data_IF_713220041697
#
_entry.id   IF_713220041697
#
_cell.length_a   1.000
_cell.length_b   1.000
_cell.length_c   1.000
_cell.angle_alpha   90.00
_cell.angle_beta   90.00
_cell.angle_gamma   90.00
#
_symmetry.space_group_name_H-M   'P 1'
#
loop_
_entity.id
_entity.type
_entity.pdbx_description
1 polymer ?
#
# COMPACT_ATOMS: atom_id res chain seq x y z
N UNK A 1 26.21 -25.31 10.77
CA UNK A 1 24.69 -24.76 10.83
C UNK A 1 24.19 -23.29 11.43
N UNK A 2 25.00 -22.56 11.93
CA UNK A 2 24.58 -21.66 12.59
C UNK A 2 24.09 -20.48 11.68
N UNK A 3 25.28 -20.44 10.58
CA UNK A 3 25.12 -19.81 9.85
C UNK A 3 24.06 -19.20 9.78
N UNK A 4 23.08 -20.27 8.73
CA UNK A 4 22.01 -20.64 8.34
C UNK A 4 20.66 -20.35 8.85
N UNK A 5 20.72 -20.25 10.59
CA UNK A 5 19.94 -20.22 11.55
C UNK A 5 20.05 -18.92 11.88
N UNK A 6 21.13 -18.34 12.02
CA UNK A 6 21.47 -16.77 12.35
C UNK A 6 20.41 -15.84 10.72
N UNK A 7 20.89 -16.51 9.88
CA UNK A 7 20.78 -15.74 8.68
C UNK A 7 18.90 -15.64 8.47
N UNK A 8 18.47 -16.77 9.16
CA UNK A 8 17.20 -17.15 8.52
C UNK A 8 16.53 -16.69 9.32
N UNK A 9 16.52 -16.13 11.23
CA UNK A 9 16.20 -15.57 11.64
C UNK A 9 16.31 -14.12 11.64
N UNK A 10 17.17 -13.64 11.14
CA UNK A 10 17.14 -12.18 10.62
C UNK A 10 16.38 -12.12 9.68
N UNK A 11 16.28 -12.86 8.43
CA UNK A 11 15.32 -12.71 7.47
C UNK A 11 14.01 -12.50 7.80
N UNK A 12 13.41 -13.61 8.98
CA UNK A 12 12.62 -13.31 9.27
C UNK A 12 11.69 -12.54 10.06
N UNK A 13 12.69 -12.07 11.25
CA UNK A 13 12.52 -10.84 12.22
C UNK A 13 12.68 -9.33 11.82
N UNK A 14 13.85 -9.30 10.37
CA UNK A 14 14.53 -7.58 10.07
C UNK A 14 13.75 -7.98 8.50
N UNK A 15 13.12 -9.08 7.88
CA UNK A 15 13.36 -8.80 6.51
C UNK A 15 10.98 -8.95 6.00
N UNK A 16 11.38 -10.16 5.95
CA UNK A 16 9.81 -10.68 6.13
C UNK A 16 9.75 -11.99 6.33
N UNK A 17 8.29 -12.67 7.09
CA UNK A 17 8.15 -14.29 7.04
C UNK A 17 8.33 -14.99 6.02
N UNK A 18 7.75 -14.18 4.78
CA UNK A 18 7.94 -14.83 3.17
C UNK A 18 8.56 -13.96 1.99
N UNK A 19 9.98 -14.39 2.35
CA UNK A 19 11.10 -13.80 0.91
C UNK A 19 10.57 -14.47 -0.25
N UNK A 20 10.48 -13.69 -1.27
CA UNK A 20 10.42 -14.00 -2.84
C UNK A 20 11.65 -14.79 -3.39
N UNK A 21 12.12 -15.40 -4.51
CA UNK A 21 12.79 -15.52 -5.16
C UNK A 21 14.04 -15.02 -5.35
N UNK A 22 13.53 -13.85 -5.75
CA UNK A 22 14.62 -13.04 -5.95
C UNK A 22 15.43 -12.42 -4.81
N UNK A 23 14.80 -11.45 -3.46
CA UNK A 23 14.63 -11.65 -2.00
C UNK A 23 16.10 -13.14 -1.95
N UNK A 24 15.39 -14.09 -1.92
CA UNK A 24 16.46 -15.21 -1.01
C UNK A 24 17.90 -14.97 -2.28
N UNK A 25 17.67 -14.59 -3.52
CA UNK A 25 18.44 -14.81 -4.47
C UNK A 25 19.69 -13.78 -4.38
N UNK A 26 19.16 -12.39 -3.49
CA UNK A 26 19.88 -11.65 -3.34
C UNK A 26 20.78 -11.98 -1.81
N UNK A 27 19.66 -12.41 -0.71
CA UNK A 27 20.65 -12.95 0.53
C UNK A 27 21.81 -14.15 0.08
N UNK A 28 21.54 -14.78 -1.03
CA UNK A 28 22.84 -15.74 -1.12
C UNK A 28 23.59 -15.04 -2.07
N UNK A 29 23.51 -14.27 -2.52
CA UNK A 29 24.43 -13.47 -3.35
C UNK A 29 25.06 -12.49 -2.36
N UNK A 30 24.70 -11.68 -1.66
CA UNK A 30 25.09 -10.96 -0.68
C UNK A 30 26.17 -11.68 0.11
N UNK A 31 26.08 -12.40 1.19
CA UNK A 31 26.53 -13.86 1.59
C UNK A 31 27.54 -14.32 1.40
N UNK A 32 27.84 -14.40 0.03
CA UNK A 32 28.82 -15.14 -0.72
C UNK A 32 30.05 -13.76 -1.06
N UNK A 33 29.51 -12.34 -1.38
CA UNK A 33 29.70 -11.24 -1.68
C UNK A 33 30.78 -10.62 -0.19
N UNK A 34 29.77 -10.53 0.87
CA UNK A 34 30.30 -10.62 1.93
C UNK A 34 31.65 -11.93 2.60
N UNK A 35 31.48 -12.92 2.71
CA UNK A 35 32.24 -14.15 2.97
C UNK A 35 33.02 -14.57 1.84
N UNK A 36 33.70 -14.26 1.07
CA UNK A 36 33.99 -15.57 -0.37
C UNK A 36 34.54 -16.61 -0.34
N UNK A 37 34.84 -16.66 0.83
CA UNK A 37 35.09 -17.91 1.34
C UNK A 37 34.06 -18.86 1.21
N UNK A 38 32.97 -18.86 1.62
CA UNK A 38 31.57 -19.31 1.37
C UNK A 38 31.42 -19.51 -0.42
N UNK A 39 31.91 -19.05 -1.39
CA UNK A 39 31.87 -19.32 -2.63
C UNK A 39 31.70 -20.52 -2.91
N UNK A 40 30.64 -21.08 -3.52
CA UNK A 40 30.98 -22.67 -4.36
C UNK A 40 31.86 -22.39 -5.72
N UNK A 41 32.77 -23.72 -6.19
CA UNK A 41 33.79 -23.49 -6.87
C UNK A 41 32.55 -24.27 -8.28
N UNK A 42 32.69 -23.95 -9.11
CA UNK A 42 31.97 -24.42 -10.20
C UNK A 42 31.94 -23.23 -11.30
N UNK A 43 31.58 -23.76 -12.86
CA UNK A 43 31.16 -22.74 -13.43
C UNK A 43 29.98 -21.66 -13.20
N UNK A 44 29.22 -21.88 -11.97
CA UNK A 44 27.98 -21.26 -11.92
C UNK A 44 28.39 -19.46 -11.37
N UNK A 45 27.41 -19.37 -10.86
CA UNK A 45 27.56 -17.45 -9.45
C UNK A 45 28.22 -18.05 -8.46
N UNK A 46 28.71 -19.15 -7.84
CA UNK A 46 29.16 -19.87 -6.85
C UNK A 46 27.84 -19.46 -5.63
N UNK A 47 26.78 -19.05 -5.46
CA UNK A 47 26.21 -19.35 -4.49
C UNK A 47 24.56 -20.36 -4.37
N UNK A 48 24.65 -20.76 -5.37
CA UNK A 48 23.41 -21.96 -5.70
C UNK A 48 23.29 -22.87 -5.00
N UNK A 49 24.14 -23.70 -4.11
CA UNK A 49 24.01 -24.35 -3.45
C UNK A 49 23.49 -24.10 -2.05
N UNK A 50 23.22 -22.30 -1.64
CA UNK A 50 23.34 -21.74 -1.02
C UNK A 50 22.01 -21.08 -0.58
N UNK A 51 21.65 -20.92 -2.19
CA UNK A 51 20.22 -20.74 -2.30
C UNK A 51 19.18 -21.87 -2.18
N UNK A 52 19.45 -22.80 -2.63
CA UNK A 52 18.69 -24.24 -2.35
C UNK A 52 18.27 -24.52 -0.12
N UNK A 53 20.02 -23.76 0.13
CA UNK A 53 19.86 -24.54 1.75
C UNK A 53 19.20 -23.64 2.36
N UNK A 54 19.47 -22.10 2.47
CA UNK A 54 18.36 -21.22 2.53
C UNK A 54 16.78 -21.62 1.97
N UNK A 55 16.39 -21.57 1.22
CA UNK A 55 14.88 -22.12 1.19
C UNK A 55 14.09 -22.74 1.91
N UNK A 56 15.37 -24.20 1.93
CA UNK A 56 15.14 -25.03 2.81
C UNK A 56 15.26 -24.96 4.40
N UNK A 57 15.91 -24.26 4.82
CA UNK A 57 15.91 -23.61 6.19
C UNK A 57 15.18 -22.59 6.57
N UNK A 58 14.32 -21.61 5.42
CA UNK A 58 13.23 -20.72 6.08
C UNK A 58 12.31 -21.57 6.16
N UNK A 59 11.73 -23.10 5.22
CA UNK A 59 10.94 -23.89 4.73
C UNK A 59 10.64 -24.49 6.37
N UNK A 60 11.99 -24.82 6.40
CA UNK A 60 11.64 -25.59 8.24
C UNK A 60 11.45 -24.62 9.40
N UNK A 61 12.28 -23.35 9.60
CA UNK A 61 11.93 -22.56 10.60
C UNK A 61 10.82 -22.13 10.39
N UNK A 62 10.01 -21.59 8.92
CA UNK A 62 8.35 -21.42 9.24
C UNK A 62 7.53 -22.59 9.91
N UNK A 63 7.52 -23.90 9.51
CA UNK A 63 7.52 -24.92 10.16
C UNK A 63 7.39 -25.09 11.70
N UNK A 64 8.46 -25.00 12.03
CA UNK A 64 9.20 -24.79 13.83
C UNK A 64 7.95 -23.42 14.44
N UNK A 65 8.00 -22.35 13.73
CA UNK A 65 7.33 -21.10 14.03
C UNK A 65 5.82 -21.89 14.49
N UNK A 66 5.47 -22.44 12.86
CA UNK A 66 3.94 -23.03 13.26
C UNK A 66 3.82 -23.51 14.26
N UNK A 67 4.28 -24.41 14.70
CA UNK A 67 3.97 -25.41 15.12
C UNK A 67 4.17 -24.72 16.77
N UNK A 68 4.70 -24.04 17.05
CA UNK A 68 4.99 -23.15 18.00
C UNK A 68 3.87 -21.90 18.10
N UNK A 69 2.99 -21.89 16.92
CA UNK A 69 1.38 -21.02 17.04
C UNK A 69 2.07 -19.38 16.92
N UNK A 70 2.81 -19.34 15.92
CA UNK A 70 3.31 -18.23 15.51
C UNK A 70 2.37 -17.92 14.46
N UNK A 71 1.60 -16.66 14.47
CA UNK A 71 0.95 -15.98 13.73
C UNK A 71 1.46 -15.47 12.38
N UNK A 72 2.44 -15.25 12.14
CA UNK A 72 2.94 -14.36 10.89
C UNK A 72 3.22 -15.75 9.87
N UNK A 73 3.53 -16.51 10.74
CA UNK A 73 3.01 -17.81 9.50
C UNK A 73 2.29 -18.74 9.59
N UNK A 74 1.09 -18.40 10.67
CA UNK A 74 0.11 -19.48 10.66
C UNK A 74 -1.08 -19.14 9.49
N UNK A 75 -0.63 -18.28 8.36
CA UNK A 75 -1.41 -18.39 7.22
C UNK A 75 -1.93 -19.28 6.43
N UNK A 76 -2.53 -19.03 6.00
CA UNK A 76 -3.56 -20.28 5.07
C UNK A 76 -4.40 -21.43 6.02
N UNK A 77 -4.33 -21.87 7.39
CA UNK A 77 -4.68 -22.25 7.79
C UNK A 77 -6.59 -22.10 8.18
N UNK A 78 -7.39 -22.36 7.76
CA UNK A 78 -8.65 -22.62 8.00
C UNK A 78 -9.01 -22.69 9.53
N UNK A 79 -9.33 -21.31 10.13
CA UNK A 79 -9.16 -20.93 11.46
C UNK A 79 -10.93 -21.41 11.14
N UNK A 80 -11.38 -22.35 12.49
CA UNK A 80 -12.97 -22.29 12.65
C UNK A 80 -12.91 -21.50 13.98
N UNK A 81 -13.81 -20.09 13.52
CA UNK A 81 -14.26 -19.99 14.42
C UNK A 81 -15.26 -20.16 15.50
N UNK A 82 -14.88 -20.81 16.75
CA UNK A 82 -15.76 -21.87 17.60
C UNK A 82 -16.77 -21.51 17.85
N UNK A 83 -17.32 -20.11 18.27
CA UNK A 83 -18.17 -19.11 18.45
C UNK A 83 -19.14 -18.71 17.11
N UNK A 84 -19.03 -18.59 16.18
CA UNK A 84 -19.63 -18.09 15.45
C UNK A 84 -19.66 -18.89 13.84
N UNK A 85 -19.23 -19.94 13.66
CA UNK A 85 -19.02 -20.79 12.78
C UNK A 85 -18.77 -20.39 11.40
N UNK A 86 -18.42 -19.26 11.34
CA UNK A 86 -17.79 -19.29 10.21
C UNK A 86 -16.51 -19.11 9.40
N UNK A 87 -16.04 -20.01 9.07
CA UNK A 87 -14.11 -19.88 8.62
C UNK A 87 -13.21 -19.13 7.88
N UNK A 88 -12.99 -18.52 8.25
CA UNK A 88 -12.06 -17.98 7.75
C UNK A 88 -10.69 -18.34 6.85
N UNK A 89 -10.36 -18.05 6.39
CA UNK A 89 -9.35 -18.66 5.58
C UNK A 89 -8.00 -17.00 5.13
N UNK A 90 -7.43 -17.21 6.53
CA UNK A 90 -6.49 -16.23 6.49
C UNK A 90 -5.02 -16.39 5.06
N UNK A 91 -5.16 -15.82 3.98
CA UNK A 91 -4.50 -15.74 3.14
C UNK A 91 -3.02 -15.00 3.16
N UNK A 92 -2.16 -15.53 2.16
CA UNK A 92 -0.97 -14.98 2.57
C UNK A 92 -0.81 -13.31 2.37
N UNK A 93 0.36 -12.23 2.29
CA UNK A 93 0.73 -11.09 2.05
C UNK A 93 1.15 -11.12 0.63
N UNK A 94 0.75 -10.59 -0.36
CA UNK A 94 0.72 -10.56 -1.94
C UNK A 94 1.33 -9.56 -2.26
N UNK A 95 1.44 -8.24 -1.48
CA UNK A 95 1.77 -6.78 -2.24
C UNK A 95 3.01 -6.18 -1.54
N UNK A 96 3.75 -6.86 -0.90
CA UNK A 96 4.95 -6.70 -0.49
C UNK A 96 4.62 -6.44 1.10
N UNK A 97 4.18 -6.41 2.05
CA UNK A 97 3.68 -6.52 2.98
C UNK A 97 4.85 -7.32 3.53
N UNK A 98 5.43 -6.67 4.30
CA UNK A 98 6.78 -7.01 5.67
C UNK A 98 6.09 -7.44 6.79
N UNK A 99 5.02 -6.96 7.43
CA UNK A 99 4.06 -7.20 8.90
C UNK A 99 3.12 -7.39 8.44
N UNK A 100 2.05 -8.87 7.73
CA UNK A 100 1.52 -8.56 7.77
C UNK A 100 0.21 -9.12 9.01
N UNK A 101 0.49 -10.31 9.91
CA UNK A 101 0.08 -10.45 11.05
C UNK A 101 0.89 -10.53 12.40
N UNK A 102 1.97 -9.16 12.53
CA UNK A 102 3.14 -9.26 13.49
C UNK A 102 2.58 -9.99 14.85
N UNK A 103 3.12 -10.36 15.38
CA UNK A 103 3.01 -10.94 17.39
C UNK A 103 3.20 -9.97 17.95
N UNK A 104 2.85 -10.05 19.45
CA UNK A 104 2.12 -8.67 19.91
C UNK A 104 3.76 -8.48 20.23
N UNK A 105 4.17 -7.43 20.81
CA UNK A 105 5.23 -7.38 21.61
C UNK A 105 5.21 -7.63 23.19
N UNK A 106 6.34 -8.09 23.59
CA UNK A 106 6.82 -9.09 24.84
C UNK A 106 5.54 -8.59 25.83
N UNK A 107 5.50 -9.47 26.25
CA UNK A 107 4.15 -8.97 27.92
C UNK A 107 3.13 -8.22 27.68
N UNK A 108 2.72 -8.01 26.28
CA UNK A 108 0.94 -8.11 25.92
C UNK A 108 -0.06 -9.06 25.57
N UNK A 109 -0.70 -8.76 25.44
CA UNK A 109 -1.96 -9.99 25.35
C UNK A 109 -3.04 -9.16 24.68
N UNK A 110 -3.85 -10.06 24.07
CA UNK A 110 -4.98 -8.89 23.37
C UNK A 110 -5.83 -8.12 24.36
N UNK A 111 -6.50 -8.64 25.37
CA UNK A 111 -6.72 -7.67 26.56
C UNK A 111 -5.88 -6.70 26.95
N UNK A 112 -4.46 -6.62 27.06
CA UNK A 112 -3.86 -5.37 27.89
C UNK A 112 -3.78 -4.53 26.54
N UNK A 113 -3.89 -5.10 25.02
CA UNK A 113 -3.54 -3.95 24.31
C UNK A 113 -4.99 -3.40 23.70
N UNK A 114 -6.06 -4.17 24.03
CA UNK A 114 -7.71 -3.42 24.21
C UNK A 114 -7.39 -2.65 25.01
N UNK A 115 -7.10 -2.50 26.16
CA UNK A 115 -6.47 -1.46 27.37
C UNK A 115 -6.18 0.07 26.58
N UNK A 116 -5.07 -0.80 25.68
CA UNK A 116 -4.41 0.27 25.15
C UNK A 116 -4.97 1.18 24.39
N UNK A 117 -5.56 0.74 23.28
CA UNK A 117 -7.04 0.90 22.48
C UNK A 117 -7.90 2.27 22.92
N UNK A 118 -8.65 1.28 24.05
CA UNK A 118 -9.20 2.56 24.52
C UNK A 118 -9.01 3.65 25.01
N UNK A 119 -7.70 3.92 25.46
CA UNK A 119 -6.65 5.08 25.92
C UNK A 119 -6.44 5.73 24.75
N UNK A 120 -6.22 5.43 23.42
CA UNK A 120 -5.91 5.52 22.04
C UNK A 120 -7.15 6.83 21.32
N UNK A 121 -8.02 5.81 22.31
CA UNK A 121 -9.80 6.34 22.13
C UNK A 121 -10.17 7.68 22.54
N UNK A 122 -9.70 7.49 23.58
CA UNK A 122 -9.74 8.90 24.65
C UNK A 122 -8.72 10.02 24.34
N UNK A 123 -7.14 10.03 24.00
CA UNK A 123 -6.72 10.54 23.54
C UNK A 123 -6.91 11.70 22.34
N UNK A 124 -7.47 10.57 21.24
CA UNK A 124 -8.00 11.34 20.10
C UNK A 124 -9.21 11.85 20.52
N UNK A 125 -9.54 12.11 21.28
CA UNK A 125 -10.99 12.65 21.23
C UNK A 125 -10.68 14.24 22.40
N UNK A 126 -9.76 14.33 22.55
CA UNK A 126 -9.49 15.46 23.53
C UNK A 126 -8.94 16.35 23.25
N UNK A 127 -9.62 17.84 23.01
CA UNK A 127 -10.23 18.56 22.27
C UNK A 127 -8.24 19.57 21.87
N UNK A 128 -7.05 19.22 22.68
CA UNK A 128 -5.88 19.22 22.86
C UNK A 128 -5.24 18.03 22.53
N UNK A 129 -5.29 17.07 21.70
CA UNK A 129 -4.87 15.37 21.46
C UNK A 129 -3.53 15.65 21.45
N UNK A 130 -2.28 14.39 21.35
CA UNK A 130 -1.17 14.86 21.19
C UNK A 130 -0.86 13.47 20.71
N UNK A 131 -0.02 14.36 19.49
CA UNK A 131 0.24 13.72 17.94
C UNK A 131 1.01 12.64 18.76
N UNK A 132 2.19 12.94 19.69
CA UNK A 132 3.38 11.77 20.17
C UNK A 132 2.45 10.82 20.35
N UNK A 133 1.69 10.91 21.66
CA UNK A 133 1.14 9.86 22.64
C UNK A 133 -0.05 9.11 21.60
N UNK A 134 -0.42 9.51 20.62
CA UNK A 134 -1.10 8.50 19.67
C UNK A 134 -0.32 8.00 18.70
N UNK A 135 1.01 8.40 18.34
CA UNK A 135 2.07 7.65 17.61
C UNK A 135 2.10 6.67 18.39
N UNK A 136 2.84 6.70 19.39
CA UNK A 136 3.09 5.76 20.64
C UNK A 136 2.08 4.71 21.04
N UNK A 137 0.88 4.97 20.84
CA UNK A 137 -0.12 4.26 20.97
C UNK A 137 -0.25 3.45 19.66
N UNK A 138 -0.48 3.71 18.27
CA UNK A 138 -0.90 2.99 17.66
C UNK A 138 0.43 2.36 16.99
N UNK A 139 1.65 2.71 17.52
CA UNK A 139 2.49 1.54 17.54
C UNK A 139 2.63 0.14 18.23
N UNK A 140 2.13 0.73 19.93
CA UNK A 140 1.95 -0.08 20.20
C UNK A 140 0.75 -1.27 20.14
N UNK A 141 -0.40 -0.81 19.76
CA UNK A 141 -1.90 -1.60 19.13
C UNK A 141 -1.45 -1.98 17.78
N UNK A 142 -0.38 -1.96 16.97
CA UNK A 142 -0.21 -1.82 15.44
C UNK A 142 -0.80 -3.96 15.43
N UNK A 143 -0.15 -4.75 16.31
CA UNK A 143 -0.70 -6.30 16.01
C UNK A 143 -1.61 -6.62 16.36
N UNK A 144 -2.37 -6.15 17.50
CA UNK A 144 -4.05 -6.36 17.38
C UNK A 144 -4.87 -5.62 16.67
N UNK A 145 -4.77 -4.47 16.15
CA UNK A 145 -5.34 -3.78 15.08
C UNK A 145 -5.42 -4.61 13.57
N UNK A 146 -3.88 -5.25 13.59
CA UNK A 146 -3.79 -5.70 12.29
C UNK A 146 -4.25 -7.29 11.83
N UNK A 147 -4.31 -8.26 13.39
CA UNK A 147 -5.21 -8.63 13.48
C UNK A 147 -6.49 -9.36 13.32
N UNK A 148 -7.00 -8.24 13.57
CA UNK A 148 -8.65 -7.76 13.60
C UNK A 148 -8.93 -7.49 12.13
N UNK A 149 -8.03 -7.01 11.37
CA UNK A 149 -8.13 -5.94 9.93
C UNK A 149 -8.53 -6.73 8.98
N UNK A 150 -7.68 -8.14 9.27
CA UNK A 150 -6.65 -9.21 8.63
C UNK A 150 -7.59 -10.56 8.69
N UNK A 151 -7.82 -10.61 9.84
CA UNK A 151 -8.72 -12.03 10.15
C UNK A 151 -10.29 -11.38 10.41
N UNK A 152 -10.80 -10.46 10.77
CA UNK A 152 -12.13 -10.03 11.05
C UNK A 152 -12.74 -9.68 9.43
N UNK A 153 -12.02 -8.50 8.30
CA UNK A 153 -12.57 -7.84 7.77
C UNK A 153 -13.90 -7.21 7.58
N UNK A 154 -13.51 -5.95 8.82
CA UNK A 154 -14.41 -5.37 9.26
C UNK A 154 -14.98 -4.13 8.54
N UNK A 155 -16.30 -4.17 8.18
CA UNK A 155 -16.54 -2.63 7.37
C UNK A 155 -15.23 -1.25 7.38
N UNK A 156 -15.41 -0.76 6.63
CA UNK A 156 -14.37 1.09 6.85
C UNK A 156 -15.15 1.82 7.88
N UNK A 157 -16.81 1.48 7.57
CA UNK A 157 -17.27 2.39 9.21
C UNK A 157 -17.00 1.64 10.32
N UNK A 158 -16.27 0.34 10.43
CA UNK A 158 -16.58 0.02 11.92
C UNK A 158 -14.86 0.31 12.19
N UNK A 159 -14.05 0.00 11.77
CA UNK A 159 -12.88 0.45 11.66
C UNK A 159 -13.11 2.11 12.26
N UNK A 160 -13.00 3.15 11.22
CA UNK A 160 -13.42 4.39 11.38
C UNK A 160 -13.84 4.40 13.38
N UNK A 161 -14.86 3.62 13.48
CA UNK A 161 -14.81 3.77 14.97
C UNK A 161 -14.60 2.82 15.76
N UNK A 162 -13.78 2.06 15.72
CA UNK A 162 -12.58 1.26 16.62
C UNK A 162 -11.39 1.63 16.48
N UNK A 163 -11.07 2.28 15.59
CA UNK A 163 -9.66 2.82 15.10
C UNK A 163 -9.54 3.81 14.66
N UNK A 164 -10.33 5.27 15.37
CA UNK A 164 -10.78 6.45 14.41
C UNK A 164 -9.23 7.05 14.49
N UNK A 165 -7.93 6.88 14.82
CA UNK A 165 -6.81 7.40 14.92
C UNK A 165 -5.87 6.99 14.05
N UNK A 166 -6.37 5.54 13.42
CA UNK A 166 -6.14 5.44 11.64
C UNK A 166 -5.95 6.17 10.54
N UNK A 167 -7.12 6.63 10.62
CA UNK A 167 -7.82 8.24 10.27
C UNK A 167 -7.10 9.58 10.03
N UNK A 168 -5.94 9.19 10.44
CA UNK A 168 -5.13 10.52 10.81
C UNK A 168 -4.27 11.01 9.48
N UNK A 169 -3.97 11.45 8.99
CA UNK A 169 -2.79 11.61 7.84
C UNK A 169 -1.54 10.55 8.50
N UNK A 170 -0.74 11.80 9.11
CA UNK A 170 0.29 11.06 9.79
C UNK A 170 0.15 9.60 10.17
N UNK A 171 -0.79 9.25 10.88
CA UNK A 171 -1.18 7.67 11.35
C UNK A 171 -1.38 6.92 10.10
N UNK A 172 -2.18 7.62 8.83
CA UNK A 172 -2.03 7.12 7.42
C UNK A 172 -0.23 6.17 6.89
N UNK A 173 0.28 7.24 7.07
CA UNK A 173 1.44 7.28 6.54
C UNK A 173 2.28 6.09 7.67
N UNK A 174 2.35 6.12 8.63
CA UNK A 174 3.29 5.63 9.83
C UNK A 174 2.55 4.38 9.98
N UNK A 175 1.00 3.93 9.45
CA UNK A 175 0.97 2.38 9.52
C UNK A 175 1.06 1.68 8.00
N UNK A 176 1.53 2.16 6.99
CA UNK A 176 1.83 2.41 5.89
C UNK A 176 3.21 1.70 6.15
N UNK A 177 4.01 2.60 7.08
CA UNK A 177 5.62 2.33 6.73
C UNK A 177 5.22 1.11 7.71
N UNK A 178 4.51 0.97 8.97
CA UNK A 178 4.66 -0.54 9.78
C UNK A 178 4.51 -1.77 8.80
N UNK A 179 3.58 -1.10 8.09
CA UNK A 179 3.27 -2.55 6.88
C UNK A 179 4.37 -3.02 6.40
N UNK A 180 4.87 -1.59 5.38
CA UNK A 180 5.71 -2.14 4.24
C UNK A 180 7.47 -1.54 4.70
N UNK A 181 7.44 -1.23 5.68
CA UNK A 181 9.20 -0.62 6.08
C UNK A 181 9.56 0.59 4.86
N UNK A 182 8.15 0.73 4.24
CA UNK A 182 8.24 2.24 3.22
C UNK A 182 8.03 3.66 3.61
N UNK A 183 8.36 4.47 3.84
CA UNK A 183 7.69 5.91 3.39
C UNK A 183 6.75 5.93 2.70
N UNK A 184 5.89 6.52 2.70
CA UNK A 184 4.56 6.50 2.18
C UNK A 184 4.53 7.85 1.36
N UNK A 185 5.14 8.58 2.36
CA UNK A 185 4.49 10.02 1.01
C UNK A 185 5.92 10.52 0.59
N UNK A 186 7.20 10.22 1.21
CA UNK A 186 8.09 10.32 0.36
C UNK A 186 8.62 9.61 -0.88
N UNK A 187 8.58 8.48 -0.32
CA UNK A 187 8.34 7.51 -2.01
C UNK A 187 7.66 7.73 -2.86
N UNK A 188 6.76 8.37 -2.58
CA UNK A 188 5.26 8.23 -3.77
C UNK A 188 5.75 9.91 -4.35
N UNK A 189 6.04 10.77 -3.41
CA UNK A 189 6.45 11.94 -4.05
C UNK A 189 7.53 12.09 -4.74
N UNK A 190 8.69 11.58 -4.44
CA UNK A 190 9.97 11.05 -5.40
C UNK A 190 9.17 10.04 -6.75
N UNK A 191 8.39 9.13 -6.54
CA UNK A 191 8.34 8.56 -7.68
C UNK A 191 7.31 9.25 -9.22
N UNK A 192 6.77 10.39 -7.98
CA UNK A 192 6.18 11.26 -8.92
C UNK A 192 6.90 12.48 -9.96
N UNK A 193 7.93 12.61 -8.95
CA UNK A 193 9.14 13.77 -9.71
C UNK A 193 9.20 12.71 -10.48
N UNK A 194 10.21 11.47 -10.44
CA UNK A 194 10.93 10.81 -11.33
C UNK A 194 9.92 10.50 -12.97
N UNK A 195 8.56 9.82 -12.56
CA UNK A 195 7.68 9.66 -13.60
C UNK A 195 6.74 10.40 -14.27
N UNK A 196 6.29 11.13 -13.35
CA UNK A 196 5.47 12.69 -14.23
C UNK A 196 6.37 13.02 -15.62
N UNK A 197 7.41 13.75 -15.94
CA UNK A 197 7.95 14.20 -17.03
C UNK A 197 7.90 12.75 -18.49
N UNK A 198 8.02 11.54 -17.63
CA UNK A 198 8.55 10.43 -18.74
C UNK A 198 6.86 9.83 -19.37
N UNK A 199 6.34 9.94 -18.24
CA UNK A 199 4.63 9.75 -18.60
C UNK A 199 4.04 10.69 -19.53
N UNK A 200 4.29 12.21 -19.59
CA UNK A 200 3.77 13.08 -20.19
C UNK A 200 4.39 13.17 -21.38
N UNK A 201 5.55 12.57 -22.01
CA UNK A 201 6.23 12.71 -22.79
C UNK A 201 5.59 11.36 -23.49
N UNK A 202 5.75 10.49 -22.89
CA UNK A 202 4.77 8.84 -23.34
C UNK A 202 3.49 9.00 -23.89
N UNK A 203 2.52 10.19 -23.50
CA UNK A 203 1.38 10.55 -23.40
C UNK A 203 1.35 11.07 -25.13
N UNK A 204 2.15 12.43 -24.81
CA UNK A 204 2.42 13.11 -26.21
C UNK A 204 2.44 12.18 -27.34
N UNK A 205 3.63 11.30 -26.97
CA UNK A 205 4.31 10.53 -28.24
C UNK A 205 3.22 9.52 -28.85
N UNK A 206 1.81 9.07 -28.13
CA UNK A 206 1.07 8.29 -28.62
C UNK A 206 -0.55 8.32 -28.38
N UNK A 207 -0.61 9.67 -28.13
CA UNK A 207 -2.08 10.76 -28.05
C UNK A 207 -3.23 10.02 -29.27
N UNK A 208 -2.75 10.16 -30.21
CA UNK A 208 -4.11 9.30 -31.04
C UNK A 208 -4.43 8.00 -31.13
N UNK A 209 -3.09 7.11 -30.37
CA UNK A 209 -3.57 5.23 -30.14
C UNK A 209 -4.96 5.55 -28.88
N UNK A 210 -4.73 6.79 -27.89
CA UNK A 210 -5.56 6.89 -26.54
C UNK A 210 -7.03 7.40 -26.78
N UNK A 211 -7.18 8.10 -27.63
CA UNK A 211 -8.48 9.02 -28.32
C UNK A 211 -8.61 10.09 -27.64
N UNK A 212 -9.61 10.61 -27.45
CA UNK A 212 -10.33 11.94 -27.03
C UNK A 212 -9.66 12.42 -25.67
N UNK A 213 -10.09 11.66 -25.29
CA UNK A 213 -9.90 11.58 -23.50
C UNK A 213 -8.60 12.10 -23.33
N UNK A 214 -7.22 11.27 -23.87
CA UNK A 214 -6.10 11.51 -23.72
C UNK A 214 -5.53 13.01 -24.40
N UNK A 215 -5.91 13.26 -25.63
CA UNK A 215 -6.03 14.61 -26.33
C UNK A 215 -6.52 16.10 -25.57
N UNK A 216 -8.25 15.79 -24.98
CA UNK A 216 -8.36 16.41 -24.03
C UNK A 216 -7.60 16.83 -22.88
N UNK A 217 -7.20 16.05 -22.25
CA UNK A 217 -6.21 15.95 -21.41
C UNK A 217 -5.01 17.01 -21.34
N UNK A 218 -4.29 16.40 -22.24
CA UNK A 218 -3.12 17.07 -22.79
C UNK A 218 -3.28 18.62 -23.42
N UNK A 219 -4.51 18.91 -23.97
CA UNK A 219 -4.59 20.58 -24.26
C UNK A 219 -4.60 21.12 -22.58
N UNK A 220 -5.96 20.23 -21.58
CA UNK A 220 -5.81 21.39 -20.58
C UNK A 220 -4.86 21.21 -19.85
N UNK A 221 -3.47 20.59 -20.18
CA UNK A 221 -2.11 20.62 -19.61
C UNK A 221 -1.47 21.96 -20.17
N UNK A 222 -2.20 21.95 -21.54
CA UNK A 222 -0.82 22.92 -22.47
C UNK A 222 -1.47 24.40 -21.92
N UNK A 223 -2.72 24.57 -21.73
CA UNK A 223 -3.57 25.85 -21.20
C UNK A 223 -3.51 26.28 -20.48
N UNK A 224 -3.21 25.30 -18.90
CA UNK A 224 -2.69 25.93 -17.55
C UNK A 224 -1.53 26.59 -17.56
N UNK A 225 -1.75 28.01 -17.13
CA UNK A 225 -0.08 28.79 -16.82
C UNK A 225 0.11 28.59 -14.97
N UNK A 226 -0.85 28.46 -14.43
CA UNK A 226 -0.73 28.53 -12.87
C UNK A 226 -0.42 26.73 -12.37
N UNK A 227 0.00 27.05 -11.08
CA UNK A 227 0.65 25.60 -10.45
C UNK A 227 0.69 24.16 -11.27
N UNK A 228 1.84 24.63 -12.14
CA UNK A 228 1.89 24.39 -13.42
C UNK A 228 2.68 22.52 -12.95
N UNK A 229 3.25 22.46 -11.64
CA UNK A 229 3.42 21.06 -11.04
C UNK A 229 2.93 20.46 -10.49
N UNK A 230 1.57 21.32 -10.00
CA UNK A 230 0.31 19.86 -9.64
C UNK A 230 -0.10 19.26 -10.41
N UNK A 231 -0.32 20.56 -11.68
CA UNK A 231 -1.02 20.60 -12.76
C UNK A 231 -0.37 19.04 -13.72
N UNK A 232 0.77 19.44 -13.66
CA UNK A 232 1.15 18.03 -14.16
C UNK A 232 1.55 16.73 -13.82
N UNK A 233 1.96 16.76 -12.19
CA UNK A 233 1.39 15.22 -11.45
C UNK A 233 -0.20 14.69 -11.80
N UNK A 234 -0.77 16.18 -11.83
CA UNK A 234 -2.66 15.54 -11.58
C UNK A 234 -3.04 15.26 -13.31
N UNK A 235 -2.35 15.21 -14.53
CA UNK A 235 -2.14 15.09 -15.72
C UNK A 235 -1.60 13.55 -16.08
N UNK A 236 -0.72 13.39 -15.52
CA UNK A 236 0.00 12.32 -15.34
C UNK A 236 -0.53 11.25 -14.30
N UNK A 237 -1.27 11.69 -13.46
CA UNK A 237 -2.21 10.34 -12.79
C UNK A 237 -3.07 10.23 -13.30
N UNK A 238 -4.05 11.29 -14.01
CA UNK A 238 -5.71 11.03 -14.54
C UNK A 238 -5.09 10.24 -16.16
N UNK A 239 -4.25 10.78 -16.50
CA UNK A 239 -3.93 10.00 -18.11
C UNK A 239 -2.93 8.36 -17.77
N UNK A 240 -3.00 8.01 -16.48
CA UNK A 240 -2.41 6.41 -16.59
C UNK A 240 -2.92 5.62 -16.68
N UNK A 241 -4.66 5.87 -16.27
CA UNK A 241 -5.40 4.87 -16.10
C UNK A 241 -5.90 4.34 -17.72
N UNK A 242 -5.67 5.76 -18.61
CA UNK A 242 -6.29 5.68 -19.96
C UNK A 242 -5.37 5.12 -20.62
N UNK A 243 -4.17 5.49 -20.65
CA UNK A 243 -2.76 4.96 -21.25
C UNK A 243 -2.92 3.18 -20.78
N UNK A 244 -3.42 3.11 -19.45
CA UNK A 244 -2.95 1.34 -19.82
C UNK A 244 -4.82 0.33 -19.92
N UNK A 245 -5.76 1.70 -20.63
CA UNK A 245 -6.65 0.85 -21.16
C UNK A 245 -7.36 0.77 -20.12
N UNK A 246 -7.85 1.19 -18.97
CA UNK A 246 -8.81 1.38 -17.96
C UNK A 246 -9.45 3.04 -17.66
N UNK A 247 -10.42 2.76 -17.29
CA UNK A 247 -11.33 4.11 -17.24
C UNK A 247 -10.81 4.80 -16.02
N UNK A 248 -10.32 6.08 -16.21
CA UNK A 248 -10.00 6.83 -15.57
C UNK A 248 -11.21 7.41 -14.33
N UNK A 249 -12.66 7.26 -14.72
CA UNK A 249 -13.88 7.80 -13.52
C UNK A 249 -13.69 6.62 -12.91
N UNK A 250 -13.38 5.58 -13.29
CA UNK A 250 -13.50 4.55 -11.55
C UNK A 250 -13.02 4.71 -10.29
N UNK A 251 -11.70 5.66 -11.25
CA UNK A 251 -10.71 6.10 -9.95
C UNK A 251 -11.05 7.92 -8.91
N UNK A 252 -10.82 8.37 -10.14
CA UNK A 252 -11.25 9.80 -10.25
C UNK A 252 -12.44 10.48 -10.76
N UNK A 253 -13.59 10.84 -9.45
CA UNK A 253 -14.93 10.65 -10.09
C UNK A 253 -14.52 12.33 -9.56
N UNK A 254 -15.82 12.86 -10.38
CA UNK A 254 -16.30 14.54 -10.19
C UNK A 254 -17.89 14.70 -9.33
N UNK A 255 -18.19 15.27 -8.66
CA UNK A 255 -18.71 15.68 -7.80
C UNK A 255 -19.63 17.12 -7.65
N UNK A 256 -20.91 17.51 -7.18
CA UNK A 256 -20.76 18.64 -6.95
C UNK A 256 -21.08 18.81 -5.44
N UNK A 257 -21.83 17.40 -5.04
CA UNK A 257 -21.59 17.51 -3.20
C UNK A 257 -20.81 15.74 -2.95
N UNK A 258 -20.37 15.87 -1.29
CA UNK A 258 -19.15 15.13 -1.32
C UNK A 258 -19.96 13.50 -0.74
N UNK A 259 -21.32 14.22 -0.40
CA UNK A 259 -22.00 12.64 0.10
C UNK A 259 -22.65 11.79 -0.90
N UNK A 260 -23.25 12.94 -1.66
CA UNK A 260 -23.82 12.23 -2.89
C UNK A 260 -22.86 11.77 -3.65
N UNK A 261 -21.95 12.51 -3.83
CA UNK A 261 -20.99 11.65 -4.71
C UNK A 261 -20.35 10.34 -4.29
N UNK A 262 -20.60 10.11 -2.95
CA UNK A 262 -19.38 8.83 -2.31
C UNK A 262 -20.79 7.68 -2.27
N UNK A 263 -22.02 7.88 -2.56
CA UNK A 263 -22.95 6.85 -2.45
C UNK A 263 -22.71 6.01 -3.72
N UNK A 264 -22.78 4.39 -3.25
CA UNK A 264 -22.76 3.12 -4.48
C UNK A 264 -21.57 3.58 -5.15
N UNK A 265 -19.96 4.17 -4.18
CA UNK A 265 -18.78 4.10 -4.65
C UNK A 265 -18.07 2.90 -3.74
N UNK A 266 -17.39 2.41 -4.56
CA UNK A 266 -16.60 1.51 -3.02
C UNK A 266 -14.91 1.99 -2.67
N UNK A 267 -13.90 2.36 -4.17
CA UNK A 267 -13.13 3.37 -3.80
C UNK A 267 -12.92 3.98 -4.59
N UNK A 268 -12.82 5.08 -4.45
CA UNK A 268 -12.42 6.67 -5.37
C UNK A 268 -11.66 7.47 -4.64
N UNK A 269 -11.58 8.77 -5.50
CA UNK A 269 -11.07 9.69 -5.20
C UNK A 269 -12.01 10.85 -5.55
N UNK A 270 -12.68 11.43 -4.67
CA UNK A 270 -13.97 12.43 -5.26
C UNK A 270 -13.44 14.11 -5.47
N UNK A 271 -13.67 14.87 -6.91
CA UNK A 271 -13.17 16.18 -6.91
C UNK A 271 -14.51 16.48 -6.46
N UNK A 272 -14.62 17.14 -5.82
CA UNK A 272 -15.87 18.24 -5.91
C UNK A 272 -15.55 19.35 -6.61
N UNK A 273 -16.22 20.08 -7.56
CA UNK A 273 -16.52 20.61 -7.97
C UNK A 273 -17.78 22.03 -7.38
N UNK A 274 -16.90 23.27 -7.28
CA UNK A 274 -17.81 24.28 -7.52
C UNK A 274 -19.06 24.27 -8.38
N UNK A 275 -20.31 24.78 -7.49
CA UNK A 275 -21.46 24.94 -8.45
C UNK A 275 -21.60 26.58 -8.64
N UNK A 276 -21.40 26.04 -9.91
CA UNK A 276 -21.41 27.49 -11.46
C UNK A 276 -22.66 28.82 -11.11
N UNK A 277 -22.21 29.58 -10.45
CA UNK A 277 -22.28 30.95 -11.52
C UNK A 277 -21.66 31.34 -12.34
N UNK A 278 -20.71 31.41 -12.79
CA UNK A 278 -20.04 32.11 -13.82
C UNK A 278 -18.98 31.62 -14.33
N UNK A 279 -18.29 30.99 -13.93
CA UNK A 279 -16.79 30.30 -15.08
C UNK A 279 -17.07 29.29 -16.16
N UNK A 280 -15.95 29.18 -16.68
CA UNK A 280 -16.08 28.99 -18.12
C UNK A 280 -15.12 26.84 -17.98
N UNK A 281 -14.37 27.31 -16.52
CA UNK A 281 -14.28 25.82 -15.56
C UNK A 281 -14.66 25.82 -14.53
N UNK A 282 -15.53 24.37 -14.07
CA UNK A 282 -15.47 24.61 -12.92
C UNK A 282 -14.01 24.53 -12.58
N UNK A 283 -14.13 25.12 -10.86
CA UNK A 283 -12.82 24.84 -10.24
C UNK A 283 -12.96 23.84 -9.09
N UNK A 284 -11.62 22.94 -8.71
CA UNK A 284 -12.11 22.14 -7.88
C UNK A 284 -11.68 22.44 -6.39
N UNK A 285 -12.84 22.52 -5.54
CA UNK A 285 -12.96 23.21 -4.33
C UNK A 285 -12.53 21.98 -3.17
N UNK A 286 -12.64 21.04 -3.29
CA UNK A 286 -12.93 19.86 -2.31
C UNK A 286 -11.94 18.82 -3.06
N UNK A 287 -11.08 17.87 -2.60
CA UNK A 287 -10.90 16.54 -2.56
C UNK A 287 -11.18 15.97 -1.33
N UNK A 288 -11.32 14.71 -1.92
CA UNK A 288 -11.81 13.54 -0.50
C UNK A 288 -11.13 12.24 -1.28
N UNK A 289 -11.27 11.09 0.14
CA UNK A 289 -11.42 9.47 -0.66
C UNK A 289 -12.58 9.34 0.27
N UNK A 290 -13.04 8.15 -1.34
CA UNK A 290 -14.29 7.26 -0.30
C UNK A 290 -13.44 5.90 -0.60
N UNK A 291 -14.26 5.26 1.01
CA UNK A 291 -13.96 4.15 1.04
C UNK A 291 -15.18 3.43 1.45
N UNK A 292 -15.82 2.35 0.50
CA UNK A 292 -16.97 1.55 1.21
C UNK A 292 -18.36 2.53 1.11
N UNK A 293 -18.45 3.36 0.43
CA UNK A 293 -19.22 4.40 0.42
C UNK A 293 -18.88 5.74 1.54
N UNK A 294 -18.21 5.77 2.11
CA UNK A 294 -17.83 6.60 3.20
C UNK A 294 -16.75 7.41 2.75
N UNK A 295 -16.98 8.68 3.11
CA UNK A 295 -16.03 9.85 2.76
C UNK A 295 -14.55 9.61 4.19
N UNK A 296 -13.90 8.98 3.78
CA UNK A 296 -12.37 8.43 5.09
C UNK A 296 -11.71 10.05 4.98
N UNK A 297 -11.71 10.66 3.79
CA UNK A 297 -10.78 11.70 3.94
C UNK A 297 -11.11 13.00 2.89
N UNK A 298 -10.87 14.28 3.74
CA UNK A 298 -11.36 15.15 2.89
C UNK A 298 -10.38 16.46 3.24
N UNK A 299 -10.71 17.41 2.28
CA UNK A 299 -9.67 18.58 2.85
C UNK A 299 -8.70 18.61 1.98
N UNK A 300 -8.28 17.90 1.02
CA UNK A 300 -7.01 17.06 0.93
C UNK A 300 -6.36 17.85 -0.43
N UNK A 301 -5.03 18.62 -0.61
CA UNK A 301 -4.60 20.01 -0.92
C UNK A 301 -4.59 19.18 -2.63
N UNK A 302 -4.30 18.32 -3.00
CA UNK A 302 -4.26 17.39 -4.35
C UNK A 302 -4.30 16.22 -4.55
N UNK A 303 -4.79 15.96 -6.14
CA UNK A 303 -4.81 14.12 -6.23
C UNK A 303 -3.49 13.63 -5.66
N UNK A 304 -2.25 14.19 -6.42
CA UNK A 304 -1.29 12.97 -5.70
C UNK A 304 -1.12 12.79 -4.32
N UNK A 305 -1.46 13.82 -3.92
CA UNK A 305 -1.48 13.27 -1.58
C UNK A 305 -3.04 12.53 -1.65
N UNK A 306 -4.34 13.18 -2.15
CA UNK A 306 -5.28 12.10 -1.89
C UNK A 306 -4.74 10.60 -2.66
N UNK A 307 -4.14 10.20 -3.85
CA UNK A 307 -4.11 9.31 -4.28
C UNK A 307 -3.09 8.11 -3.01
N UNK A 308 -1.69 8.91 -2.80
CA UNK A 308 -0.74 8.64 -1.39
C UNK A 308 -1.45 8.31 -0.50
N UNK A 309 -2.59 8.73 0.54
CA UNK A 309 -3.58 8.21 1.06
C UNK A 309 -4.51 7.05 0.69
N UNK A 310 -4.95 7.31 -0.23
CA UNK A 310 -5.72 6.31 -1.06
C UNK A 310 -4.96 4.85 -0.90
N UNK A 311 -3.42 4.68 -1.69
CA UNK A 311 -3.37 3.27 -1.89
C UNK A 311 -2.48 3.69 0.02
N UNK A 312 -2.76 4.22 0.45
CA UNK A 312 -1.79 3.79 2.76
C UNK A 312 -2.81 3.03 3.30
N UNK A 313 -3.97 3.99 3.06
CA UNK A 313 -5.19 2.77 3.37
C UNK A 313 -5.53 1.75 2.96
N UNK A 314 -5.39 1.42 1.48
CA UNK A 314 -5.94 0.07 1.19
C UNK A 314 -4.91 -1.17 1.40
N UNK A 315 -3.88 -0.87 2.08
CA UNK A 315 -2.73 -1.53 3.33
C UNK A 315 -3.47 -1.60 4.25
N UNK A 316 -3.88 -0.25 5.12
CA UNK A 316 -3.86 -0.16 6.43
C UNK A 316 -5.36 -0.96 6.46
N UNK A 317 -6.06 -0.90 5.67
CA UNK A 317 -7.67 -1.32 6.07
C UNK A 317 -7.36 -2.70 4.85
N UNK A 318 -6.52 -3.44 4.93
CA UNK A 318 -6.00 -4.92 3.87
C UNK A 318 -7.01 -5.05 2.53
N UNK A 319 -7.61 -3.76 1.70
CA UNK A 319 -8.65 -3.94 1.10
C UNK A 319 -7.56 -4.36 -0.26
N UNK A 320 -8.57 -5.25 -1.22
CA UNK A 320 -8.02 -5.61 -2.23
C UNK A 320 -8.50 -4.30 -3.36
N UNK A 321 -7.55 -4.25 -4.60
CA UNK A 321 -7.21 -3.37 -5.66
C UNK A 321 -8.77 -3.33 -6.37
N UNK A 322 -9.43 -2.48 -6.69
CA UNK A 322 -10.88 -2.79 -7.85
C UNK A 322 -10.19 -3.14 -9.09
N UNK A 323 -10.89 -4.37 -9.51
CA UNK A 323 -10.36 -5.16 -10.76
C UNK A 323 -9.90 -4.39 -11.80
N UNK A 324 -10.94 -3.48 -12.05
CA UNK A 324 -10.92 -2.25 -13.39
C UNK A 324 -9.83 -1.60 -13.65
N UNK A 325 -9.37 -1.68 -12.28
CA UNK A 325 -8.10 -0.46 -12.08
C UNK A 325 -6.94 -1.55 -11.63
N UNK A 326 -6.74 -2.72 -12.37
CA UNK A 326 -5.75 -3.40 -11.68
C UNK A 326 -4.39 -3.05 -12.25
N UNK A 327 -4.85 -2.59 -13.58
CA UNK A 327 -2.90 -2.16 -14.25
C UNK A 327 -2.63 -0.81 -13.10
N UNK A 328 -3.65 0.15 -13.05
CA UNK A 328 -3.06 1.75 -12.71
C UNK A 328 -2.52 1.10 -10.96
N UNK A 329 -3.00 -0.11 -9.86
CA UNK A 329 -2.54 -0.01 -9.07
C UNK A 329 -1.42 -1.00 -8.66
N UNK A 330 -1.64 -1.48 -9.82
CA UNK A 330 0.11 -2.97 -10.32
C UNK A 330 1.11 -1.63 -10.27
N UNK A 331 0.57 -0.85 -11.73
CA UNK A 331 1.99 0.41 -12.08
C UNK A 331 2.49 0.97 -10.54
N UNK A 332 1.19 1.72 -9.15
CA UNK A 332 1.54 1.78 -8.41
C UNK A 332 2.34 1.72 -7.63
N UNK A 333 1.87 0.14 -7.39
CA UNK A 333 2.82 -0.61 -6.37
C UNK A 333 3.88 -0.80 -6.87
N UNK A 334 4.06 -1.02 -8.05
CA UNK A 334 5.29 -2.19 -8.47
C UNK A 334 6.52 -1.06 -9.10
N UNK A 335 5.91 0.20 -9.44
CA UNK A 335 6.93 0.88 -10.62
C UNK A 335 6.96 1.61 -9.75
N UNK A 336 5.87 2.98 -8.95
CA UNK A 336 5.93 4.35 -8.17
C UNK A 336 6.55 3.48 -6.78
N UNK A 337 5.81 2.28 -5.61
CA UNK A 337 5.84 2.33 -4.85
C UNK A 337 7.21 1.40 -4.48
N UNK A 338 7.69 0.39 -5.52
CA UNK A 338 8.44 -0.97 -5.80
C UNK A 338 8.33 -2.03 -4.49
N UNK A 339 7.35 -2.05 -4.19
CA UNK A 339 6.94 -3.19 -3.18
C UNK A 339 6.80 -4.55 -3.34
N UNK A 340 6.62 -4.58 -4.58
CA UNK A 340 6.39 -6.21 -5.09
C UNK A 340 7.58 -6.51 -6.07
N UNK A 341 7.10 -7.99 -5.88
CA UNK A 341 8.28 -8.69 -6.91
C UNK A 341 8.25 -8.91 -8.31
N UNK A 342 7.41 -8.10 -8.68
CA UNK A 342 7.21 -8.38 -10.21
C UNK A 342 5.61 -7.93 -10.76
N UNK A 343 5.81 -7.28 -11.69
CA UNK A 343 4.42 -6.51 -12.31
C UNK A 343 4.13 -7.08 -13.33
N UNK A 344 2.63 -7.40 -13.38
CA UNK A 344 2.01 -7.99 -14.97
C UNK A 344 2.53 -7.49 -16.09
N UNK A 345 2.17 -8.34 -17.29
CA UNK A 345 2.82 -7.95 -19.12
C UNK A 345 2.80 -6.03 -19.38
N UNK A 346 1.38 -6.09 -19.07
CA UNK A 346 1.46 -4.70 -19.45
C UNK A 346 2.32 -3.85 -18.95
N UNK A 347 2.09 -3.92 -17.15
CA UNK A 347 2.86 -3.08 -16.36
C UNK A 347 3.76 -2.82 -16.62
N UNK A 348 4.93 -4.16 -16.51
CA UNK A 348 6.60 -4.12 -17.39
C UNK A 348 6.58 -3.47 -18.67
N UNK A 349 5.50 -3.53 -19.42
CA UNK A 349 5.80 -2.82 -20.71
C UNK A 349 6.02 -1.61 -20.53
N UNK A 350 5.36 -0.90 -19.80
CA UNK A 350 4.98 0.29 -19.44
C UNK A 350 6.66 1.22 -18.82
N UNK A 351 6.54 0.07 -17.42
CA UNK A 351 7.95 -0.26 -16.58
C UNK A 351 8.98 0.42 -17.82
N UNK A 352 9.49 -0.53 -18.88
CA UNK A 352 10.56 -0.71 -19.37
C UNK A 352 10.30 0.50 -20.27
N UNK A 353 9.69 1.25 -20.65
CA UNK A 353 9.60 2.52 -21.29
C UNK A 353 9.86 3.65 -20.53
N UNK A 354 9.48 3.41 -19.22
CA UNK A 354 10.10 4.53 -18.00
C UNK A 354 11.12 4.50 -17.55
N UNK A 355 11.94 3.52 -18.17
CA UNK A 355 13.53 3.68 -17.46
C UNK A 355 13.92 4.47 -18.69
#
# INVERSE_FOLDING_TARGET
MEILDKIVQAVFFDIKAYPNNQEIESIASALISKYPCLKEPGKGKGYEGWLISLKNKLNNYRSKLRAAGCNEVSVNKKRKDVEHGHGFTMKKAKRGEVNFVPEHPCNHTDASLEEQRRLLIDETKKARSSMVVISEKMELTFSLRRKEVVEDQPMVVDVQQRWPALFLQEQIAEEFFRITNKDLLDVFRAAMDRFTPKLLKLYRARKAAFGEDMEQLLERLDERVTDVVNHRRTTALKGLPLFLREDPNKLFMTCKDTEDGAKGVSIAILCVLEDETQATSPEVVNIAVVLEQVVVLKDLPDISTALAYLFGLLYALNMSYPQALKYTFDTIQNVFMELGSGCTKRVLSLKNKLL
#
